data_IF_147887663518
#
_entry.id   IF_147887663518
#
_cell.length_a   1.000
_cell.length_b   1.000
_cell.length_c   1.000
_cell.angle_alpha   90.00
_cell.angle_beta   90.00
_cell.angle_gamma   90.00
#
_symmetry.space_group_name_H-M   'P 1'
#
loop_
_entity.id
_entity.type
_entity.pdbx_description
1 polymer ?
#
# COMPACT_ATOMS: atom_id res chain seq x y z
N UNK A 1 -25.52 -40.52 -8.25
CA UNK A 1 -25.66 -39.35 -7.22
C UNK A 1 -24.08 -38.44 -7.13
N UNK A 2 -24.05 -37.45 -7.59
CA UNK A 2 -23.00 -36.66 -7.16
C UNK A 2 -23.30 -35.82 -6.04
N UNK A 3 -22.17 -35.38 -5.09
CA UNK A 3 -21.64 -34.49 -4.30
C UNK A 3 -20.62 -33.61 -4.47
N UNK A 4 -21.10 -32.49 -5.32
CA UNK A 4 -20.05 -31.52 -5.39
C UNK A 4 -19.65 -31.50 -4.07
N UNK A 5 -18.15 -30.84 -3.19
CA UNK A 5 -17.89 -30.24 -2.17
C UNK A 5 -17.30 -29.14 -2.82
N UNK A 6 -17.60 -28.07 -2.60
CA UNK A 6 -17.80 -26.28 -3.18
C UNK A 6 -16.10 -26.18 -2.37
N UNK A 7 -15.06 -25.95 -2.77
CA UNK A 7 -13.77 -25.07 -2.67
C UNK A 7 -14.61 -24.16 -2.15
N UNK A 8 -14.68 -23.90 -0.37
CA UNK A 8 -14.77 -22.41 0.29
C UNK A 8 -13.40 -22.13 0.10
N UNK A 9 -12.96 -20.81 -0.53
CA UNK A 9 -11.66 -19.90 -0.36
C UNK A 9 -11.68 -19.22 0.37
N UNK A 10 -11.49 -18.75 1.54
CA UNK A 10 -11.40 -18.02 2.34
C UNK A 10 -11.19 -16.91 1.89
N UNK A 11 -12.10 -15.90 1.47
CA UNK A 11 -11.95 -14.25 1.68
C UNK A 11 -11.36 -14.15 2.56
N UNK A 12 -10.23 -13.14 2.10
CA UNK A 12 -9.47 -12.23 2.99
C UNK A 12 -10.49 -11.80 4.17
N UNK A 13 -10.70 -11.68 5.04
CA UNK A 13 -10.37 -10.62 6.20
C UNK A 13 -10.24 -9.45 6.22
N UNK A 14 -10.81 -8.07 5.59
CA UNK A 14 -10.32 -7.03 4.99
C UNK A 14 -9.41 -6.91 5.70
N UNK A 15 -10.19 -6.28 7.00
CA UNK A 15 -9.61 -5.43 8.37
C UNK A 15 -7.82 -6.69 8.68
N UNK A 16 -7.78 -8.09 8.51
CA UNK A 16 -6.66 -8.78 8.72
C UNK A 16 -5.67 -8.83 7.87
N UNK A 17 -5.72 -8.56 6.59
CA UNK A 17 -5.36 -7.87 5.00
C UNK A 17 -4.40 -6.87 5.37
N UNK A 18 -5.07 -5.82 5.54
CA UNK A 18 -4.44 -4.77 6.03
C UNK A 18 -3.61 -4.83 7.21
N UNK A 19 -4.02 -5.55 8.27
CA UNK A 19 -3.20 -5.78 9.76
C UNK A 19 -1.60 -6.72 8.86
N UNK A 20 -2.15 -7.52 8.30
CA UNK A 20 -0.83 -8.63 8.36
C UNK A 20 0.01 -8.05 7.31
N UNK A 21 -0.34 -6.69 6.11
CA UNK A 21 0.53 -6.11 5.32
C UNK A 21 1.53 -5.21 6.01
N UNK A 22 1.12 -4.78 7.95
CA UNK A 22 1.33 -4.04 8.11
C UNK A 22 2.85 -4.87 9.21
N UNK A 23 2.47 -5.95 9.90
CA UNK A 23 2.84 -6.55 10.34
C UNK A 23 4.27 -7.25 10.10
N UNK A 24 4.42 -7.68 9.00
CA UNK A 24 5.40 -8.58 8.49
C UNK A 24 6.31 -7.80 7.96
N UNK A 25 7.06 -7.32 8.67
CA UNK A 25 8.75 -7.28 8.99
C UNK A 25 8.86 -6.30 8.06
N UNK A 26 8.80 -4.70 7.82
CA UNK A 26 9.10 -4.11 6.81
C UNK A 26 9.43 -2.74 7.57
N UNK A 27 10.47 -2.18 6.98
CA UNK A 27 10.81 -0.73 7.57
C UNK A 27 9.98 0.72 6.88
N UNK A 28 9.45 1.12 7.82
CA UNK A 28 8.36 2.47 7.69
C UNK A 28 9.59 3.37 7.25
N UNK A 29 9.07 3.72 5.71
CA UNK A 29 9.38 5.08 4.91
C UNK A 29 8.66 6.00 4.77
N UNK A 30 9.46 7.00 5.13
CA UNK A 30 8.19 8.42 4.72
C UNK A 30 8.50 8.69 3.54
N UNK A 31 7.66 9.83 2.82
CA UNK A 31 7.23 10.20 1.17
C UNK A 31 7.77 12.00 1.07
N UNK A 32 9.26 12.26 0.92
CA UNK A 32 9.47 13.60 0.22
C UNK A 32 10.47 13.56 -0.61
N UNK A 33 10.34 12.87 -1.50
CA UNK A 33 11.30 12.64 -2.66
C UNK A 33 11.34 12.68 -4.15
N UNK A 34 10.17 13.38 -4.88
CA UNK A 34 9.31 12.58 -5.85
C UNK A 34 9.70 13.70 -6.94
N UNK A 35 10.83 13.97 -7.46
CA UNK A 35 10.68 14.56 -8.56
C UNK A 35 11.96 13.15 -9.69
N UNK A 36 10.93 12.68 -10.46
CA UNK A 36 11.38 11.81 -11.93
C UNK A 36 12.31 10.80 -11.17
N UNK A 37 11.97 9.33 -11.59
CA UNK A 37 12.64 8.24 -12.08
C UNK A 37 13.23 7.46 -11.22
N UNK A 38 13.02 7.62 -9.93
CA UNK A 38 13.85 6.17 -8.71
C UNK A 38 12.62 6.52 -7.53
N UNK A 39 11.94 5.11 -7.80
CA UNK A 39 10.93 4.86 -6.27
C UNK A 39 11.62 4.33 -5.27
N UNK A 40 12.89 3.96 -5.69
CA UNK A 40 13.99 2.93 -4.87
C UNK A 40 14.86 4.88 -4.05
N UNK A 41 15.32 5.82 -5.02
CA UNK A 41 15.53 6.93 -4.10
C UNK A 41 14.73 7.54 -3.50
N UNK A 42 13.21 7.61 -3.53
CA UNK A 42 11.95 8.27 -2.97
C UNK A 42 12.15 7.10 -1.49
N UNK A 43 12.30 5.94 -1.66
CA UNK A 43 12.81 5.19 -0.30
C UNK A 43 13.90 4.75 0.67
N UNK A 44 14.79 5.80 -0.11
CA UNK A 44 16.21 5.78 0.07
C UNK A 44 16.47 6.91 0.77
N UNK A 45 15.73 7.95 0.32
CA UNK A 45 16.19 9.22 0.80
C UNK A 45 15.87 9.95 2.51
N UNK A 46 16.59 10.09 3.02
CA UNK A 46 16.38 10.60 3.95
C UNK A 46 14.99 11.84 3.89
N UNK A 47 14.08 11.68 4.74
CA UNK A 47 12.96 12.52 4.98
C UNK A 47 13.42 13.93 5.55
N UNK A 48 13.38 15.25 5.32
CA UNK A 48 13.36 15.93 6.25
C UNK A 48 12.91 15.54 7.63
N UNK A 49 13.43 14.94 8.66
CA UNK A 49 13.45 13.99 10.14
C UNK A 49 12.58 15.12 10.65
N UNK A 50 11.52 15.09 11.39
CA UNK A 50 10.98 15.48 12.10
C UNK A 50 12.43 15.62 13.49
N UNK A 51 12.10 17.08 13.73
CA UNK A 51 13.47 17.57 15.25
C UNK A 51 13.28 16.29 15.61
N UNK A 52 14.36 15.60 15.86
CA UNK A 52 14.81 14.28 16.40
C UNK A 52 14.26 14.43 18.26
N UNK A 53 13.88 15.70 18.84
CA UNK A 53 13.15 16.25 19.73
C UNK A 53 11.30 16.12 19.91
N UNK A 54 11.01 15.76 18.75
CA UNK A 54 9.61 15.31 18.32
C UNK A 54 9.30 14.06 18.00
N UNK A 55 8.38 13.95 18.64
CA UNK A 55 8.07 12.31 19.11
C UNK A 55 6.93 12.23 17.74
N UNK A 56 7.47 11.21 17.12
CA UNK A 56 6.62 11.00 15.35
C UNK A 56 5.43 10.31 16.03
N UNK A 57 4.16 10.93 15.58
CA UNK A 57 2.82 10.12 15.65
C UNK A 57 2.62 9.16 14.43
N UNK A 58 1.84 8.30 14.94
CA UNK A 58 1.55 7.22 13.98
C UNK A 58 0.21 6.57 13.93
N UNK A 59 -0.66 6.74 12.89
CA UNK A 59 -2.04 5.99 12.99
C UNK A 59 -2.10 5.44 11.35
N UNK A 60 -3.24 4.07 12.08
CA UNK A 60 -3.82 3.44 10.87
C UNK A 60 -5.26 3.73 10.89
N UNK A 61 -5.81 3.00 9.60
CA UNK A 61 -7.29 2.72 9.57
C UNK A 61 -7.95 2.91 9.01
N UNK A 62 -9.00 3.06 8.63
CA UNK A 62 -10.17 3.21 7.73
C UNK A 62 -10.76 4.76 7.68
N UNK A 63 -10.69 5.30 6.50
CA UNK A 63 -11.10 7.24 6.39
C UNK A 63 -12.55 6.40 6.59
N UNK A 64 -13.35 7.40 7.64
CA UNK A 64 -14.73 7.23 7.64
C UNK A 64 -15.34 8.34 7.13
N UNK A 65 -14.57 9.67 7.18
CA UNK A 65 -14.84 10.89 6.66
C UNK A 65 -13.52 11.86 6.15
N UNK A 66 -14.03 12.50 5.22
CA UNK A 66 -13.04 13.66 5.09
C UNK A 66 -13.75 15.12 5.09
N UNK A 67 -13.35 15.80 6.06
CA UNK A 67 -13.75 17.23 6.84
C UNK A 67 -12.56 18.37 6.38
N UNK A 68 -12.61 19.10 5.09
CA UNK A 68 -12.09 20.20 5.13
C UNK A 68 -10.36 20.24 5.70
N UNK A 69 -9.82 18.93 4.87
CA UNK A 69 -8.35 18.47 4.96
C UNK A 69 -8.20 17.56 6.55
N UNK A 70 -9.19 17.51 7.13
CA UNK A 70 -9.23 16.83 8.30
C UNK A 70 -9.94 15.16 7.78
N UNK A 71 -8.91 14.22 8.20
CA UNK A 71 -9.28 12.79 8.14
C UNK A 71 -9.61 11.97 9.11
N UNK A 72 -11.06 11.28 9.09
CA UNK A 72 -11.47 10.98 10.16
C UNK A 72 -11.34 9.53 10.22
N UNK A 73 -10.89 8.94 10.67
CA UNK A 73 -10.25 7.29 10.81
C UNK A 73 -10.31 6.90 11.87
N UNK A 74 -11.45 5.75 11.55
CA UNK A 74 -11.39 4.16 12.41
C UNK A 74 -10.20 3.31 12.34
N UNK A 75 -9.50 3.52 13.12
CA UNK A 75 -8.33 2.34 13.79
C UNK A 75 -9.00 0.74 13.66
N UNK A 76 -8.02 0.19 13.47
CA UNK A 76 -8.48 -1.39 13.75
C UNK A 76 -8.22 -2.22 14.62
N UNK A 77 -7.78 -1.26 15.67
CA UNK A 77 -8.06 -1.84 17.33
C UNK A 77 -9.27 -1.20 18.47
N UNK A 78 -10.09 -0.32 17.32
CA UNK A 78 -11.28 0.47 18.02
C UNK A 78 -10.80 1.66 18.31
N UNK A 79 -9.57 2.65 17.94
CA UNK A 79 -9.16 3.83 18.00
C UNK A 79 -9.87 4.69 17.00
N UNK A 80 -10.07 6.17 17.36
CA UNK A 80 -10.45 7.28 16.17
C UNK A 80 -9.05 8.16 16.52
N UNK A 81 -8.83 8.68 15.19
CA UNK A 81 -7.94 9.48 14.63
C UNK A 81 -8.48 10.60 13.81
N UNK A 82 -8.17 11.44 14.11
CA UNK A 82 -8.52 12.96 13.50
C UNK A 82 -6.60 13.01 12.95
N UNK A 83 -6.85 13.19 11.18
CA UNK A 83 -5.53 13.08 10.67
C UNK A 83 -5.40 14.53 9.56
N UNK A 84 -4.90 15.80 9.80
CA UNK A 84 -4.96 17.12 9.45
C UNK A 84 -3.53 16.55 8.36
N UNK A 85 -4.50 17.16 7.09
CA UNK A 85 -3.20 17.15 6.30
C UNK A 85 -3.03 18.35 5.99
N UNK A 86 -1.97 19.30 4.89
CA UNK A 86 -1.74 20.11 4.95
C UNK A 86 -1.10 20.12 3.47
N UNK A 87 -0.60 21.50 2.83
CA UNK A 87 0.00 21.76 2.07
C UNK A 87 1.11 21.11 1.76
N UNK A 88 1.89 20.86 2.80
CA UNK A 88 2.71 20.06 2.78
C UNK A 88 2.77 18.82 2.89
N UNK A 89 1.51 18.03 3.49
CA UNK A 89 1.25 16.12 3.30
C UNK A 89 1.68 15.92 2.43
N UNK A 90 2.89 14.82 2.32
CA UNK A 90 3.00 14.39 0.84
C UNK A 90 1.99 12.78 0.30
N UNK A 91 1.65 12.38 -0.20
CA UNK A 91 0.03 11.83 -0.51
C UNK A 91 0.60 10.53 -1.60
N UNK A 92 0.67 9.18 -0.72
CA UNK A 92 1.23 8.32 -1.86
C UNK A 92 -0.45 7.13 -2.09
N UNK A 93 -1.15 7.38 -3.26
CA UNK A 93 -1.79 6.12 -3.75
C UNK A 93 -1.48 6.08 -4.57
N UNK A 94 -1.05 4.47 -4.97
CA UNK A 94 -0.01 3.79 -6.15
C UNK A 94 0.88 4.76 -6.61
N UNK A 95 0.71 5.84 -6.82
CA UNK A 95 1.73 7.11 -6.74
C UNK A 95 1.45 7.72 -6.20
N UNK A 96 2.47 9.08 -6.25
CA UNK A 96 2.73 10.30 -5.47
C UNK A 96 1.33 11.06 -6.05
N UNK A 97 0.31 11.53 -5.33
CA UNK A 97 -0.79 12.54 -4.98
C UNK A 97 -0.73 13.22 -3.99
N UNK A 98 -2.15 13.87 -4.44
CA UNK A 98 -2.95 14.90 -3.44
C UNK A 98 -3.78 14.49 -2.66
N UNK A 99 -4.25 15.55 -1.78
CA UNK A 99 -5.40 14.73 -0.82
C UNK A 99 -6.77 14.31 -1.32
N UNK A 100 -6.78 14.86 -2.73
CA UNK A 100 -8.07 15.07 -3.30
C UNK A 100 -8.45 13.21 -3.68
N UNK A 101 -7.38 12.79 -3.85
CA UNK A 101 -7.95 11.35 -3.99
C UNK A 101 -7.56 10.55 -3.14
N UNK A 102 -7.89 10.93 -1.51
CA UNK A 102 -8.73 10.21 -0.45
C UNK A 102 -10.28 10.16 -0.33
N UNK A 103 -10.43 9.01 -0.46
CA UNK A 103 -11.34 9.16 -0.08
C UNK A 103 -12.42 8.17 0.91
N UNK A 104 -13.69 8.41 1.21
CA UNK A 104 -13.92 7.75 2.54
C UNK A 104 -14.38 6.25 1.77
N UNK A 105 -13.75 5.12 2.90
CA UNK A 105 -13.52 3.82 2.65
C UNK A 105 -12.30 3.36 2.39
N UNK A 106 -11.07 4.22 2.13
CA UNK A 106 -9.77 4.06 2.01
C UNK A 106 -9.17 3.62 3.19
N UNK A 107 -8.19 2.77 3.29
CA UNK A 107 -7.69 2.87 4.26
C UNK A 107 -6.14 3.13 4.23
N UNK A 108 -5.52 3.48 5.08
CA UNK A 108 -4.17 5.08 5.22
C UNK A 108 -3.77 4.09 6.45
N UNK A 109 -2.50 4.24 6.24
CA UNK A 109 -1.18 4.53 7.35
C UNK A 109 -0.93 5.81 7.03
N UNK A 110 -0.29 6.68 8.01
CA UNK A 110 -0.33 7.85 8.25
C UNK A 110 1.05 8.73 9.44
N UNK A 111 1.57 9.26 8.99
CA UNK A 111 2.83 9.64 9.89
C UNK A 111 2.54 11.19 10.07
N UNK A 112 3.23 11.80 11.44
CA UNK A 112 3.30 12.88 11.45
C UNK A 112 3.02 13.69 13.07
N UNK A 113 2.64 14.46 13.70
CA UNK A 113 3.13 15.13 14.55
C UNK A 113 1.96 15.06 15.51
N UNK A 114 1.60 14.36 17.17
CA UNK A 114 0.51 15.07 17.60
C UNK A 114 0.31 16.40 17.92
N UNK A 115 -0.76 16.74 17.79
CA UNK A 115 -1.51 18.34 17.97
C UNK A 115 -1.42 18.52 19.41
N UNK A 116 -1.77 19.71 19.74
CA UNK A 116 -2.39 19.68 21.23
C UNK A 116 -3.93 19.46 21.71
N UNK A 117 -4.49 19.56 20.27
CA UNK A 117 -5.66 19.42 20.55
C UNK A 117 -6.12 17.95 19.94
N UNK A 118 -5.29 16.67 20.30
CA UNK A 118 -5.40 15.41 20.33
C UNK A 118 -4.95 15.07 18.67
N UNK A 119 -5.34 15.75 17.51
CA UNK A 119 -5.53 15.86 15.84
C UNK A 119 -3.46 15.50 16.00
N UNK A 120 -3.73 14.86 14.50
CA UNK A 120 -2.52 14.49 14.05
C UNK A 120 -2.17 15.24 12.68
N UNK A 121 -1.03 16.22 13.03
CA UNK A 121 -0.47 17.12 11.75
C UNK A 121 0.56 16.21 10.71
N UNK A 122 -0.29 15.60 9.75
CA UNK A 122 0.50 14.52 9.12
C UNK A 122 1.26 15.28 7.99
N UNK A 123 2.47 14.58 8.37
CA UNK A 123 3.70 14.86 7.47
C UNK A 123 3.49 14.07 5.87
N UNK A 124 3.47 12.68 6.19
CA UNK A 124 3.02 11.82 4.65
C UNK A 124 1.93 10.45 5.32
N UNK A 125 1.06 10.45 4.40
CA UNK A 125 0.26 9.58 4.12
C UNK A 125 -0.19 7.84 2.73
N UNK A 126 -0.20 7.00 3.42
CA UNK A 126 -0.28 6.42 2.36
C UNK A 126 -1.01 5.70 2.44
N UNK A 127 -2.16 5.58 1.12
CA UNK A 127 -3.58 5.28 0.92
C UNK A 127 -3.41 3.86 0.16
N UNK A 128 -4.44 2.80 0.92
CA UNK A 128 -4.09 1.69 0.38
C UNK A 128 -3.16 0.81 0.37
N UNK A 129 -1.91 1.37 0.94
CA UNK A 129 -0.92 1.02 0.50
C UNK A 129 -0.41 -0.69 0.80
N UNK A 130 -0.52 -1.51 0.29
CA UNK A 130 0.38 -3.14 0.41
C UNK A 130 1.70 -3.69 -0.02
N UNK A 131 2.30 -4.18 0.59
CA UNK A 131 3.35 -4.83 0.76
C UNK A 131 2.97 -6.33 0.90
N UNK A 132 3.13 -7.23 -0.33
CA UNK A 132 2.49 -8.86 -0.61
C UNK A 132 3.44 -9.42 -0.42
N UNK A 133 4.12 -10.39 -0.28
CA UNK A 133 5.26 -11.71 -0.33
C UNK A 133 3.56 -12.43 -1.11
N UNK A 134 4.21 -13.16 -2.36
CA UNK A 134 3.18 -14.08 -3.43
C UNK A 134 3.86 -15.14 -3.88
N UNK A 135 3.29 -15.65 -4.84
CA UNK A 135 3.92 -16.63 -5.89
C UNK A 135 2.88 -16.63 -6.74
N UNK A 136 3.63 -16.36 -8.20
CA UNK A 136 2.79 -15.98 -9.74
C UNK A 136 2.43 -17.17 -9.89
N UNK A 137 0.96 -17.42 -10.19
CA UNK A 137 0.03 -18.63 -10.34
C UNK A 137 -0.75 -18.59 -12.16
N UNK A 138 -0.67 -17.24 -12.57
CA UNK A 138 -0.79 -17.30 -13.88
C UNK A 138 -1.10 -15.19 -14.13
N UNK A 139 -0.91 -15.70 -15.49
CA UNK A 139 -0.15 -14.34 -16.02
C UNK A 139 -1.33 -13.66 -17.19
N UNK A 140 -1.71 -12.95 -17.01
CA UNK A 140 -2.95 -12.09 -18.38
C UNK A 140 -2.41 -10.86 -19.01
N UNK A 141 -2.48 -10.42 -19.89
CA UNK A 141 -2.25 -9.26 -20.52
C UNK A 141 -2.35 -7.77 -19.68
N UNK A 142 -3.03 -8.16 -18.55
CA UNK A 142 -3.62 -6.59 -17.53
C UNK A 142 -3.42 -7.02 -15.98
N UNK A 143 -3.33 -8.31 -15.96
CA UNK A 143 -3.14 -8.88 -14.59
C UNK A 143 -2.38 -9.82 -14.16
N UNK A 144 -1.84 -10.23 -13.21
CA UNK A 144 -1.08 -11.55 -12.41
C UNK A 144 -2.53 -11.78 -11.69
N UNK A 145 -2.47 -13.53 -11.75
CA UNK A 145 -3.12 -13.80 -10.48
C UNK A 145 -2.06 -14.80 -9.45
N UNK A 146 -2.30 -14.54 -8.25
CA UNK A 146 -0.96 -14.76 -6.97
C UNK A 146 -1.45 -15.27 -6.20
N UNK A 147 -1.08 -15.89 -5.40
CA UNK A 147 -0.88 -16.45 -4.38
C UNK A 147 -0.21 -16.00 -2.70
N UNK A 148 -1.14 -15.74 -1.97
CA UNK A 148 -0.47 -15.83 -0.76
C UNK A 148 -0.92 -16.68 0.13
N UNK A 149 0.47 -17.77 0.93
CA UNK A 149 -0.54 -18.66 1.39
C UNK A 149 -1.39 -19.54 1.10
N UNK A 150 -2.69 -19.50 1.64
CA UNK A 150 -3.93 -20.39 0.95
C UNK A 150 -4.80 -18.90 0.80
N UNK A 151 -4.44 -17.97 -0.15
CA UNK A 151 -5.35 -16.75 -0.64
C UNK A 151 -5.22 -16.35 -1.93
N UNK A 152 -5.90 -16.62 -2.57
CA UNK A 152 -5.85 -15.95 -3.79
C UNK A 152 -5.81 -14.28 -4.30
N UNK A 153 -5.06 -13.73 -4.84
CA UNK A 153 -5.15 -12.57 -4.85
C UNK A 153 -4.97 -11.65 -6.66
N UNK A 154 -5.26 -10.61 -6.74
CA UNK A 154 -5.04 -10.71 -8.52
C UNK A 154 -4.60 -9.30 -8.06
N UNK A 155 -3.82 -9.04 -8.83
CA UNK A 155 -2.79 -8.01 -9.13
C UNK A 155 -2.82 -7.47 -10.54
N UNK A 156 -3.06 -6.21 -10.92
CA UNK A 156 -3.53 -5.53 -12.26
C UNK A 156 -2.19 -5.24 -12.38
N UNK A 157 -1.88 -4.77 -13.75
CA UNK A 157 -1.01 -4.19 -13.92
C UNK A 157 -1.17 -3.07 -14.60
N UNK A 158 -1.02 -1.72 -14.68
CA UNK A 158 -1.14 -0.55 -14.49
C UNK A 158 -0.29 0.24 -15.33
N UNK A 159 -0.63 0.56 -16.44
CA UNK A 159 0.32 1.01 -17.59
C UNK A 159 0.93 1.82 -17.64
N UNK A 160 2.59 1.99 -17.70
CA UNK A 160 2.74 3.49 -17.39
C UNK A 160 3.72 3.70 -15.71
N UNK A 161 3.00 2.44 -14.61
CA UNK A 161 3.59 2.79 -13.87
C UNK A 161 3.70 1.46 -13.19
N UNK A 162 3.54 0.60 -13.27
CA UNK A 162 3.80 -0.81 -12.83
C UNK A 162 5.46 -1.48 -13.31
N UNK A 163 6.35 -1.66 -12.75
CA UNK A 163 8.07 -1.59 -12.88
C UNK A 163 8.08 -3.38 -12.13
N UNK A 164 8.95 -3.80 -12.64
CA UNK A 164 9.58 -5.05 -11.83
C UNK A 164 10.90 -5.36 -12.05
N UNK A 165 11.64 -5.22 -10.69
CA UNK A 165 13.16 -5.65 -10.45
C UNK A 165 13.37 -6.94 -10.65
N UNK A 166 13.93 -7.55 -11.16
CA UNK A 166 14.54 -9.06 -11.24
C UNK A 166 16.12 -9.07 -10.58
N UNK A 167 15.85 -10.38 -10.16
CA UNK A 167 17.16 -10.77 -8.62
C UNK A 167 17.92 -9.17 -8.58
N UNK A 168 17.19 -8.23 -8.12
CA UNK A 168 18.02 -6.92 -7.84
C UNK A 168 18.63 -6.05 -8.17
N UNK A 169 18.17 -6.29 -9.78
CA UNK A 169 18.42 -5.28 -10.49
C UNK A 169 17.94 -4.27 -11.23
N UNK A 170 17.90 -3.04 -11.37
CA UNK A 170 17.51 -2.04 -11.73
C UNK A 170 15.88 -2.08 -12.25
N UNK A 171 15.22 -1.20 -11.92
CA UNK A 171 13.54 -1.72 -11.99
C UNK A 171 13.40 -1.59 -13.55
N UNK A 172 12.66 -2.13 -14.29
CA UNK A 172 12.13 -2.19 -15.68
C UNK A 172 10.55 -2.03 -15.78
N UNK A 173 10.00 -1.57 -17.38
CA UNK A 173 8.70 -1.45 -17.53
C UNK A 173 8.79 -2.81 -18.03
N UNK A 174 9.53 -3.71 -18.57
CA UNK A 174 9.78 -5.10 -19.16
C UNK A 174 9.47 -6.03 -18.31
N UNK A 175 8.15 -6.54 -18.55
CA UNK A 175 7.06 -7.82 -17.46
C UNK A 175 7.26 -8.71 -18.37
N UNK A 176 8.38 -9.21 -19.70
CA UNK A 176 8.67 -10.11 -20.98
C UNK A 176 8.94 -11.45 -19.77
N UNK A 177 9.81 -11.11 -18.51
CA UNK A 177 11.45 -11.99 -18.08
C UNK A 177 10.06 -13.06 -16.56
N UNK A 178 8.71 -12.31 -16.51
CA UNK A 178 8.10 -12.95 -15.31
C UNK A 178 7.76 -14.15 -15.80
N UNK A 179 7.90 -15.19 -14.93
CA UNK A 179 7.14 -16.85 -14.91
C UNK A 179 6.03 -17.22 -14.22
N UNK A 180 5.55 -18.30 -14.55
CA UNK A 180 4.36 -18.36 -13.50
C UNK A 180 5.50 -19.23 -12.58
N UNK A 181 5.21 -19.33 -11.06
CA UNK A 181 5.63 -19.94 -10.10
C UNK A 181 6.78 -19.34 -9.55
N UNK A 182 7.35 -18.17 -9.98
CA UNK A 182 8.51 -17.23 -9.51
C UNK A 182 7.54 -16.87 -8.36
N UNK A 183 8.72 -16.59 -7.22
CA UNK A 183 8.19 -16.00 -5.88
C UNK A 183 8.47 -14.25 -6.58
N UNK A 184 7.24 -13.21 -5.88
CA UNK A 184 7.68 -11.96 -6.06
C UNK A 184 6.96 -11.11 -4.91
N UNK A 185 7.56 -10.04 -4.24
CA UNK A 185 7.22 -8.75 -3.59
C UNK A 185 6.44 -8.46 -4.17
N UNK A 186 5.29 -7.98 -3.89
CA UNK A 186 4.49 -6.79 -4.62
C UNK A 186 4.22 -5.31 -3.87
N UNK A 187 4.67 -4.56 -4.36
CA UNK A 187 4.07 -3.28 -3.74
C UNK A 187 3.40 -3.08 -4.68
N UNK A 188 1.89 -2.22 -3.89
CA UNK A 188 0.96 -1.73 -4.67
C UNK A 188 -0.02 -0.76 -4.09
N UNK A 189 -1.16 -0.36 -4.60
CA UNK A 189 -2.32 0.25 -4.10
C UNK A 189 -3.43 -0.62 -3.80
N UNK A 190 -4.23 -1.23 -2.67
CA UNK A 190 -5.59 -2.56 -2.71
C UNK A 190 -6.54 -1.40 -3.22
N UNK A 191 -7.51 -2.11 -4.11
CA UNK A 191 -8.75 -1.04 -4.86
C UNK A 191 -9.93 -2.01 -4.06
N UNK A 192 -10.66 -0.77 -2.72
CA UNK A 192 -11.67 -2.02 -2.06
C UNK A 192 -12.90 -2.13 -2.49
N UNK A 193 -13.04 -1.51 -3.90
CA UNK A 193 -14.01 -2.06 -4.55
C UNK A 193 -14.19 -3.56 -5.68
N UNK A 194 -13.14 -4.20 -6.33
CA UNK A 194 -12.97 -5.35 -6.92
C UNK A 194 -12.00 -6.34 -5.94
N UNK A 195 -11.35 -5.58 -4.58
CA UNK A 195 -9.99 -6.12 -3.80
C UNK A 195 -8.82 -7.03 -5.12
N UNK A 196 -8.73 -5.82 -5.76
CA UNK A 196 -7.28 -5.67 -6.60
C UNK A 196 -6.80 -5.34 -6.24
N UNK A 197 -5.18 -5.73 -6.36
CA UNK A 197 -3.86 -4.85 -6.39
C UNK A 197 -3.97 -4.15 -7.23
N UNK A 198 -3.77 -2.54 -7.79
CA UNK A 198 -3.09 -2.08 -8.85
C UNK A 198 -1.56 -2.22 -8.35
N UNK A 199 -0.87 -2.65 -8.97
CA UNK A 199 0.67 -2.84 -9.13
C UNK A 199 1.24 -1.66 -9.03
N UNK A 200 2.40 -1.03 -8.15
CA UNK A 200 3.22 0.09 -8.27
C UNK A 200 5.12 -0.88 -8.57
N UNK A 201 5.19 -1.85 -7.91
CA UNK A 201 6.17 -2.48 -8.46
C UNK A 201 6.18 -4.34 -7.86
N UNK A 202 7.15 -5.11 -8.56
CA UNK A 202 7.32 -6.23 -8.08
C UNK A 202 8.81 -6.26 -8.38
N UNK A 203 9.10 -7.17 -7.17
CA UNK A 203 10.31 -7.22 -6.85
C UNK A 203 10.24 -8.93 -7.35
N UNK A 204 11.12 -9.39 -7.93
CA UNK A 204 11.02 -11.09 -8.39
C UNK A 204 12.11 -12.27 -8.17
N UNK A 205 11.92 -13.10 -7.39
CA UNK A 205 12.99 -13.93 -6.98
C UNK A 205 12.91 -15.32 -7.71
N UNK A 206 13.12 -16.34 -7.31
CA UNK A 206 13.23 -17.28 -8.19
C UNK A 206 12.28 -18.22 -7.75
#
# INVERSE_FOLDING_TARGET
MGHNQESGGRRLDRRRFLTAAAIGGATIVGASALGGLDAEAAFAAPMPSLDPAIRAAFAEGRVVAVNRGVLDVAGSHGERHLIQLTNATSVWKLRTTTAEAIESGDGLYARGVTMPDGTIAADAVWVNIVNVHCTIRGIAKDRLHLAHGNHELVGRIVPATTTASYLGGALTSDLSRMRIGQTAQVLGAWRPADNHIDIARLTLGH
#
